data_IF_524259011164
#
_entry.id   IF_524259011164
#
_cell.length_a   1.000
_cell.length_b   1.000
_cell.length_c   1.000
_cell.angle_alpha   90.00
_cell.angle_beta   90.00
_cell.angle_gamma   90.00
#
_symmetry.space_group_name_H-M   'P 1'
#
loop_
_entity.id
_entity.type
_entity.pdbx_description
1 polymer ?
#
# COMPACT_ATOMS: atom_id res chain seq x y z
N UNK A 1 3.86 -1.41 -20.44
CA UNK A 1 2.84 -1.96 -19.50
C UNK A 1 2.69 -0.94 -18.38
N UNK A 2 4.04 -1.20 -17.47
CA UNK A 2 4.33 -0.86 -16.23
C UNK A 2 3.65 0.63 -16.21
N UNK A 3 3.88 1.64 -16.92
CA UNK A 3 3.18 3.10 -17.01
C UNK A 3 1.84 3.00 -16.43
N UNK A 4 1.15 1.82 -17.09
CA UNK A 4 -0.53 1.48 -17.34
C UNK A 4 -1.04 0.96 -15.93
N UNK A 5 0.01 0.25 -15.52
CA UNK A 5 -0.62 -0.80 -14.22
C UNK A 5 -0.07 0.52 -13.34
N UNK A 6 0.92 1.08 -13.43
CA UNK A 6 0.87 2.14 -12.08
C UNK A 6 0.17 3.21 -12.15
N UNK A 7 -0.64 3.43 -13.54
CA UNK A 7 -1.91 4.11 -13.27
C UNK A 7 -2.72 3.83 -13.04
N UNK A 8 -3.33 2.48 -13.20
CA UNK A 8 -4.37 1.61 -12.78
C UNK A 8 -4.36 1.46 -10.56
N UNK A 9 -3.10 1.41 -10.72
CA UNK A 9 -2.79 1.13 -9.45
C UNK A 9 -3.28 2.93 -8.48
N UNK A 10 -2.52 3.86 -9.05
CA UNK A 10 -2.88 5.04 -8.22
C UNK A 10 -4.82 5.59 -8.38
N UNK A 11 -5.26 5.15 -9.86
CA UNK A 11 -6.74 5.43 -9.67
C UNK A 11 -7.63 4.23 -8.42
N UNK A 12 -7.05 2.75 -8.44
CA UNK A 12 -7.35 2.25 -7.36
C UNK A 12 -6.99 2.69 -5.84
N UNK A 13 -5.92 3.32 -5.23
CA UNK A 13 -5.89 3.63 -4.32
C UNK A 13 -6.89 4.80 -3.98
N UNK A 14 -6.80 5.33 -5.18
CA UNK A 14 -7.83 7.06 -4.64
C UNK A 14 -8.93 6.70 -4.32
N UNK A 15 -9.82 5.83 -5.64
CA UNK A 15 -11.13 5.73 -4.91
C UNK A 15 -11.61 4.63 -3.94
N UNK A 16 -10.69 3.87 -3.45
CA UNK A 16 -10.29 3.29 -2.14
C UNK A 16 -9.98 4.08 -0.96
N UNK A 17 -8.99 5.12 -0.94
CA UNK A 17 -9.07 5.96 -0.08
C UNK A 17 -10.27 7.24 -0.32
N UNK A 18 -11.09 7.58 -0.83
CA UNK A 18 -11.87 8.11 -1.13
C UNK A 18 -13.17 7.68 -0.36
N UNK A 19 -13.66 6.47 -0.28
CA UNK A 19 -14.52 5.43 0.16
C UNK A 19 -14.19 5.04 1.45
N UNK A 20 -12.93 4.67 1.94
CA UNK A 20 -12.61 4.37 3.09
C UNK A 20 -12.95 4.62 4.73
N UNK A 21 -13.10 6.42 4.21
CA UNK A 21 -13.82 6.89 5.33
C UNK A 21 -14.89 6.91 5.68
N UNK A 22 -15.77 6.41 4.84
CA UNK A 22 -17.06 6.35 4.91
C UNK A 22 -18.05 4.88 4.85
N UNK A 23 -16.95 3.52 5.31
CA UNK A 23 -17.04 2.42 5.87
C UNK A 23 -17.07 2.02 7.32
N UNK A 24 -18.31 1.99 7.74
CA UNK A 24 -18.85 1.44 9.44
C UNK A 24 -18.08 0.75 9.99
N UNK A 25 -17.76 -0.44 8.70
CA UNK A 25 -17.65 -2.18 9.36
C UNK A 25 -16.03 -2.11 9.28
N UNK A 26 -15.03 -2.25 10.36
CA UNK A 26 -13.95 -2.32 10.25
C UNK A 26 -13.21 -3.43 9.56
N UNK A 27 -13.84 -4.41 9.00
CA UNK A 27 -12.97 -5.35 7.81
C UNK A 27 -13.31 -4.77 6.95
N UNK A 28 -13.96 -3.37 6.16
CA UNK A 28 -13.76 -2.83 5.20
C UNK A 28 -12.51 -1.71 5.22
N UNK A 29 -11.87 -1.53 6.56
CA UNK A 29 -10.95 -0.45 6.80
C UNK A 29 -9.68 -1.60 6.66
N UNK A 30 -10.09 -2.93 6.57
CA UNK A 30 -8.43 -4.32 6.81
C UNK A 30 -8.15 -4.28 5.32
N UNK A 31 -9.55 -4.84 4.34
CA UNK A 31 -9.74 -4.56 2.83
C UNK A 31 -8.76 -3.11 2.68
N UNK A 32 -8.85 -1.97 2.86
CA UNK A 32 -8.58 -1.01 2.03
C UNK A 32 -7.05 -0.75 2.26
N UNK A 33 -6.50 -1.11 3.82
CA UNK A 33 -5.16 -1.35 3.91
C UNK A 33 -4.54 -2.19 2.96
N UNK A 34 -5.22 -3.71 2.69
CA UNK A 34 -4.47 -4.44 2.38
C UNK A 34 -4.67 -4.31 0.50
N UNK A 35 -5.45 -3.39 0.17
CA UNK A 35 -5.33 -3.03 -1.01
C UNK A 35 -4.42 -2.51 -1.34
N UNK A 36 -3.59 -1.01 -0.21
CA UNK A 36 -2.74 -0.29 -0.12
C UNK A 36 -1.82 -0.98 -0.45
N UNK A 37 -1.33 -2.13 0.21
CA UNK A 37 -0.35 -2.42 1.10
C UNK A 37 0.31 -3.07 -0.15
N UNK A 38 -0.63 -4.29 -1.27
CA UNK A 38 -0.62 -4.72 -2.55
C UNK A 38 -0.01 -4.11 -3.53
N UNK A 39 -0.80 -2.85 -3.62
CA UNK A 39 -0.18 -1.40 -4.56
C UNK A 39 1.34 -1.49 -4.63
N UNK A 40 1.33 -0.74 -2.93
CA UNK A 40 2.55 -0.18 -2.86
C UNK A 40 3.72 -0.72 -2.68
N UNK A 41 3.21 -2.55 -2.46
CA UNK A 41 4.18 -3.17 -3.05
C UNK A 41 5.10 -3.54 -4.10
N UNK A 42 3.74 -3.97 -5.43
CA UNK A 42 4.15 -4.40 -6.55
C UNK A 42 4.72 -2.61 -7.02
N UNK A 43 4.26 -1.63 -6.95
CA UNK A 43 4.84 -0.37 -7.66
C UNK A 43 5.88 -0.50 -7.01
N UNK A 44 6.69 -0.85 -5.68
CA UNK A 44 7.97 -1.28 -5.39
C UNK A 44 8.56 -1.93 -5.77
N UNK A 45 8.74 -2.63 -6.32
CA UNK A 45 8.96 -4.19 -6.79
C UNK A 45 9.36 -3.50 -8.30
N UNK A 46 8.32 -3.08 -9.00
CA UNK A 46 8.20 -2.34 -10.15
C UNK A 46 9.58 -1.63 -10.35
N UNK A 47 9.65 -0.87 -9.28
CA UNK A 47 10.45 0.66 -9.28
C UNK A 47 12.09 -0.18 -9.03
N UNK A 48 12.00 -1.10 -7.98
CA UNK A 48 13.46 -1.76 -7.78
C UNK A 48 13.86 -2.02 -8.97
N UNK A 49 13.17 -2.99 -9.80
CA UNK A 49 13.22 -3.57 -11.10
C UNK A 49 14.30 -3.20 -12.18
N UNK A 50 13.56 -1.35 -12.32
CA UNK A 50 13.37 -0.59 -13.45
C UNK A 50 14.80 -0.01 -13.62
N UNK A 51 14.95 0.43 -11.97
CA UNK A 51 16.33 0.62 -11.38
C UNK A 51 17.80 0.16 -11.74
N UNK A 52 17.37 -1.38 -12.13
CA UNK A 52 18.09 -2.48 -12.05
C UNK A 52 18.43 -2.86 -13.58
N UNK A 53 17.45 -2.73 -14.32
CA UNK A 53 17.54 -2.91 -15.91
C UNK A 53 17.48 -1.73 -16.60
N UNK A 54 17.21 -0.63 -16.17
CA UNK A 54 17.79 0.69 -16.67
C UNK A 54 18.76 1.54 -15.89
N UNK A 55 19.55 1.03 -15.24
CA UNK A 55 20.49 1.88 -14.53
C UNK A 55 21.22 3.05 -15.21
N UNK A 56 21.65 3.08 -16.26
CA UNK A 56 21.97 4.12 -17.11
C UNK A 56 21.37 4.43 -17.22
N UNK A 57 20.16 4.87 -17.56
CA UNK A 57 18.93 5.81 -18.24
C UNK A 57 18.37 6.13 -16.86
N UNK A 58 18.21 5.75 -15.96
CA UNK A 58 17.54 6.96 -14.62
C UNK A 58 18.27 7.56 -13.87
N UNK A 59 17.66 9.12 -13.62
CA UNK A 59 18.35 9.86 -12.81
C UNK A 59 18.14 9.80 -11.32
N UNK A 60 18.44 10.51 -10.48
CA UNK A 60 18.70 10.30 -9.00
C UNK A 60 17.15 10.75 -8.91
N UNK A 61 16.23 10.80 -9.75
CA UNK A 61 15.04 11.41 -9.45
C UNK A 61 13.91 10.04 -9.23
N UNK A 62 14.98 8.94 -9.46
CA UNK A 62 13.87 7.49 -9.42
C UNK A 62 14.12 6.96 -8.06
N UNK A 63 15.15 7.03 -7.52
CA UNK A 63 15.60 6.82 -6.05
C UNK A 63 14.21 7.93 -5.17
N UNK A 64 13.85 9.04 -5.70
CA UNK A 64 12.68 9.39 -4.65
C UNK A 64 11.63 8.47 -5.11
N UNK A 65 11.37 8.33 -5.82
CA UNK A 65 10.14 7.38 -6.22
C UNK A 65 9.99 6.20 -5.29
N UNK A 66 11.48 5.77 -5.62
CA UNK A 66 11.54 4.08 -4.60
C UNK A 66 11.62 4.43 -2.97
N UNK A 67 11.93 5.21 -2.89
CA UNK A 67 12.43 5.63 -0.94
C UNK A 67 10.80 6.08 -0.75
N UNK A 68 9.97 6.94 -1.94
CA UNK A 68 8.32 7.34 -1.83
C UNK A 68 7.86 5.79 -1.25
N UNK A 69 7.51 4.89 -2.40
CA UNK A 69 7.04 3.99 -2.26
C UNK A 69 7.33 3.14 -1.25
N UNK A 70 8.68 2.48 -0.73
CA UNK A 70 9.20 1.90 0.18
C UNK A 70 8.83 2.55 1.71
N UNK A 71 8.88 3.86 1.87
CA UNK A 71 8.27 4.63 2.80
C UNK A 71 6.58 4.08 3.30
N UNK A 72 5.80 4.14 2.18
CA UNK A 72 4.48 3.95 2.21
C UNK A 72 4.06 2.28 2.38
N UNK A 73 5.57 1.21 1.61
CA UNK A 73 4.87 -0.14 2.18
C UNK A 73 5.15 -0.45 3.59
N UNK A 74 6.49 0.19 4.01
CA UNK A 74 6.64 0.16 5.43
C UNK A 74 4.92 0.33 6.36
N UNK A 75 4.86 1.75 6.19
CA UNK A 75 3.62 2.34 6.62
C UNK A 75 2.46 1.16 6.77
N UNK A 76 1.89 0.83 5.39
CA UNK A 76 0.87 -0.22 5.12
C UNK A 76 1.02 -1.19 5.84
N UNK A 77 2.37 -1.70 5.93
CA UNK A 77 2.38 -3.06 6.78
C UNK A 77 2.35 -2.80 8.87
N UNK A 78 2.89 -1.94 9.07
CA UNK A 78 2.67 -1.59 10.07
C UNK A 78 1.49 -0.86 10.53
N UNK A 79 0.76 -0.38 9.64
CA UNK A 79 -0.98 -0.35 9.94
C UNK A 79 -1.44 -1.56 9.84
N UNK A 80 -1.38 -2.39 9.10
CA UNK A 80 -1.90 -3.94 8.92
C UNK A 80 -2.19 -4.17 10.03
N UNK A 81 -0.51 -4.52 10.97
CA UNK A 81 0.07 -5.13 11.75
C UNK A 81 -1.20 -4.56 12.87
N UNK A 82 -1.03 -2.96 13.27
CA UNK A 82 -1.84 -2.38 14.27
C UNK A 82 -3.59 -2.99 14.36
N UNK A 83 -3.87 -2.94 12.94
CA UNK A 83 -5.26 -2.65 12.69
C UNK A 83 -5.89 -4.62 13.14
N UNK A 84 -4.39 -5.71 13.05
CA UNK A 84 -4.97 -6.60 13.22
C UNK A 84 -5.04 -7.05 14.79
N UNK A 85 -4.02 -6.86 15.93
CA UNK A 85 -4.19 -6.05 17.17
C UNK A 85 -4.93 -5.56 17.79
N UNK A 86 -5.41 -4.79 17.04
CA UNK A 86 -6.90 -3.93 17.26
C UNK A 86 -8.06 -5.01 17.66
N UNK A 87 -8.26 -5.83 16.05
CA UNK A 87 -9.47 -6.68 15.89
C UNK A 87 -9.25 -7.86 16.86
N UNK A 88 -8.47 -8.89 17.21
CA UNK A 88 -7.71 -9.72 17.91
C UNK A 88 -8.18 -9.18 19.45
N UNK A 89 -8.13 -8.02 19.83
CA UNK A 89 -8.41 -7.16 21.13
C UNK A 89 -9.77 -7.04 21.30
N UNK A 90 -10.63 -6.83 20.50
CA UNK A 90 -11.96 -6.38 20.56
C UNK A 90 -12.70 -7.89 20.55
N UNK A 91 -12.43 -8.95 19.35
CA UNK A 91 -12.88 -9.95 19.86
C UNK A 91 -12.36 -10.58 20.97
N UNK A 92 -11.60 -10.47 22.13
CA UNK A 92 -11.02 -11.61 22.96
C UNK A 92 -12.21 -10.33 24.44
N UNK A 93 -12.15 -8.80 24.11
CA UNK A 93 -13.22 -8.73 24.68
C UNK A 93 -14.90 -8.69 24.77
N UNK A 94 -15.31 -9.30 23.59
CA UNK A 94 -16.68 -9.55 23.24
C UNK A 94 -16.68 -11.25 24.09
N UNK A 95 -15.86 -12.13 23.86
CA UNK A 95 -16.02 -13.05 24.40
C UNK A 95 -15.64 -13.16 26.22
N UNK A 96 -15.67 -12.53 26.74
CA UNK A 96 -15.67 -12.39 28.31
C UNK A 96 -16.64 -11.75 28.94
#
# INVERSE_FOLDING_TARGET
>A
MCARLMGAYFLTSYVISTHALHWKEPTYRLVAVDSRSVICTTILIAQVWSQYAYSEHWNGSHWVGILLFSSWTVISILYRIHLTLQMRQNLETKLR
#
